data_IF_920761016364
#
_entry.id   IF_920761016364
#
_cell.length_a   1.000
_cell.length_b   1.000
_cell.length_c   1.000
_cell.angle_alpha   90.00
_cell.angle_beta   90.00
_cell.angle_gamma   90.00
#
_symmetry.space_group_name_H-M   'P 1'
#
loop_
_entity.id
_entity.type
_entity.pdbx_description
1 polymer ?
#
# COMPACT_ATOMS: atom_id res chain seq x y z
N UNK A 1 -27.54 -1.88 -18.89
CA UNK A 1 -27.35 -1.01 -17.75
C UNK A 1 -27.42 -1.66 -16.55
N UNK A 2 -25.79 -2.21 -15.77
CA UNK A 2 -25.65 -2.96 -15.07
C UNK A 2 -26.47 -2.28 -13.71
N UNK A 3 -26.93 -3.01 -13.22
CA UNK A 3 -28.04 -3.04 -11.90
C UNK A 3 -27.23 -2.52 -10.96
N UNK A 4 -27.46 -1.39 -9.36
CA UNK A 4 -26.56 -0.70 -8.58
C UNK A 4 -26.42 -1.08 -7.79
N UNK A 5 -27.11 -2.85 -7.16
CA UNK A 5 -26.33 -3.93 -6.24
C UNK A 5 -25.57 -4.21 -6.68
N UNK A 6 -25.44 -4.78 -7.96
CA UNK A 6 -23.76 -5.52 -8.36
C UNK A 6 -23.17 -4.29 -8.66
N UNK A 7 -23.16 -3.25 -8.93
CA UNK A 7 -22.09 -2.05 -8.55
C UNK A 7 -21.56 -2.04 -7.42
N UNK A 8 -22.84 -1.63 -6.43
CA UNK A 8 -22.17 -1.80 -4.94
C UNK A 8 -21.54 -2.64 -4.28
N UNK A 9 -21.79 -3.87 -4.53
CA UNK A 9 -21.34 -5.20 -4.27
C UNK A 9 -19.46 -5.20 -4.54
N UNK A 10 -19.56 -4.95 -6.13
CA UNK A 10 -18.07 -4.76 -6.87
C UNK A 10 -16.77 -3.99 -6.10
N UNK A 11 -18.09 -3.11 -5.21
CA UNK A 11 -16.76 -1.60 -4.51
C UNK A 11 -16.83 -2.16 -3.02
N UNK A 12 -17.56 -2.49 -2.39
CA UNK A 12 -17.50 -3.50 -1.03
C UNK A 12 -15.71 -4.00 -0.93
N UNK A 13 -14.90 -5.19 -1.19
CA UNK A 13 -14.15 -4.95 -1.52
C UNK A 13 -12.82 -3.76 -1.13
N UNK A 14 -12.91 -2.66 -1.79
CA UNK A 14 -12.25 -1.41 -1.33
C UNK A 14 -12.39 -0.77 0.29
N UNK A 15 -13.40 -1.24 1.10
CA UNK A 15 -13.14 -0.81 2.19
C UNK A 15 -12.17 -1.11 3.06
N UNK A 16 -11.49 -2.47 2.31
CA UNK A 16 -10.26 -3.20 2.76
C UNK A 16 -9.43 -1.97 3.07
N UNK A 17 -9.15 -0.62 2.11
CA UNK A 17 -8.49 0.45 2.39
C UNK A 17 -8.81 0.88 3.60
N UNK A 18 -9.83 0.50 4.75
CA UNK A 18 -10.07 1.91 5.97
C UNK A 18 -9.16 0.81 7.08
N UNK A 19 -9.25 -0.38 6.97
CA UNK A 19 -9.06 -1.50 7.98
C UNK A 19 -7.76 -2.42 7.37
N UNK A 20 -7.03 -3.30 8.59
CA UNK A 20 -6.25 -3.90 8.34
C UNK A 20 -4.50 -4.05 8.18
N UNK A 21 -3.52 -4.51 7.91
CA UNK A 21 -2.22 -4.23 8.32
C UNK A 21 -1.67 -2.43 7.02
N UNK A 22 -0.94 -2.01 7.47
CA UNK A 22 -0.97 -1.02 6.79
C UNK A 22 -2.22 0.40 7.35
N UNK A 23 -3.05 0.39 8.18
CA UNK A 23 -3.93 0.70 7.98
C UNK A 23 -3.17 1.99 9.45
N UNK A 24 -2.95 2.64 9.47
CA UNK A 24 -1.87 3.30 10.98
C UNK A 24 -1.71 5.03 10.69
N UNK A 25 -2.03 5.14 12.22
CA UNK A 25 -1.94 6.65 12.18
C UNK A 25 -0.68 7.56 12.68
N UNK A 26 -0.23 8.31 11.78
CA UNK A 26 1.09 8.45 11.97
C UNK A 26 1.04 9.71 13.87
N UNK A 27 2.13 9.49 14.48
CA UNK A 27 1.95 10.24 15.68
C UNK A 27 2.03 11.63 15.51
N UNK A 28 1.00 12.31 16.24
CA UNK A 28 1.05 14.18 16.77
C UNK A 28 2.49 14.77 16.85
N UNK A 29 2.61 16.10 16.32
CA UNK A 29 3.58 16.58 17.11
C UNK A 29 3.72 16.02 18.77
N UNK A 30 5.11 16.69 19.64
CA UNK A 30 6.31 16.87 19.17
C UNK A 30 7.08 15.75 18.55
N UNK A 31 6.37 14.44 18.30
CA UNK A 31 7.67 13.23 17.44
C UNK A 31 7.21 13.96 16.41
N UNK A 32 8.44 13.57 15.81
CA UNK A 32 9.38 13.22 14.33
C UNK A 32 8.13 12.90 13.49
N UNK A 33 7.82 13.95 12.60
CA UNK A 33 6.57 13.89 11.71
C UNK A 33 7.17 13.88 10.24
N UNK A 34 6.75 12.41 9.76
CA UNK A 34 7.26 11.96 8.54
C UNK A 34 6.18 12.92 7.08
N UNK A 35 7.22 13.72 6.50
CA UNK A 35 6.71 14.74 5.52
C UNK A 35 6.79 13.82 4.21
N UNK A 36 7.98 12.90 4.07
CA UNK A 36 7.74 12.56 2.98
C UNK A 36 7.96 10.49 2.39
N UNK A 37 7.17 10.19 1.93
CA UNK A 37 7.59 8.54 1.75
C UNK A 37 7.52 7.99 0.14
N UNK A 38 8.77 8.02 -0.35
CA UNK A 38 8.98 7.10 -1.76
C UNK A 38 9.86 5.68 -1.69
N UNK A 39 9.24 4.88 -2.12
CA UNK A 39 9.23 3.73 -2.87
C UNK A 39 9.64 3.28 -4.33
N UNK A 40 10.92 3.29 -4.30
CA UNK A 40 11.82 2.97 -5.49
C UNK A 40 11.53 1.06 -5.85
N UNK A 41 11.16 0.50 -7.37
CA UNK A 41 11.39 -0.95 -7.58
C UNK A 41 10.98 -1.02 -8.91
N UNK A 42 11.55 -2.04 -9.93
CA UNK A 42 11.21 -2.46 -11.04
C UNK A 42 9.78 -2.62 -11.08
N UNK A 43 8.96 -2.53 -11.62
CA UNK A 43 8.01 -2.69 -11.32
C UNK A 43 7.07 -3.76 -12.44
N UNK A 44 7.81 -3.72 -13.71
CA UNK A 44 7.63 -5.09 -14.40
C UNK A 44 8.00 -6.03 -13.91
N UNK A 45 9.61 -6.24 -13.65
CA UNK A 45 9.57 -7.36 -13.27
C UNK A 45 8.85 -8.50 -12.33
N UNK A 46 8.42 -9.14 -12.24
CA UNK A 46 7.57 -10.32 -11.68
C UNK A 46 8.51 -11.27 -10.36
N UNK A 47 9.56 -10.97 -9.99
CA UNK A 47 10.34 -11.49 -9.40
C UNK A 47 10.13 -11.64 -7.65
N UNK A 48 10.86 -12.89 -7.39
CA UNK A 48 10.83 -13.14 -6.11
C UNK A 48 10.97 -11.95 -4.96
N UNK A 49 12.14 -11.27 -5.52
CA UNK A 49 13.09 -9.89 -4.81
C UNK A 49 11.65 -8.59 -4.96
N UNK A 50 11.00 -8.61 -6.10
CA UNK A 50 10.07 -7.31 -6.23
C UNK A 50 8.91 -7.54 -5.37
N UNK A 51 8.30 -9.13 -5.39
CA UNK A 51 7.28 -9.28 -4.48
C UNK A 51 6.81 -8.45 -3.25
N UNK A 52 7.83 -8.24 -2.47
CA UNK A 52 7.44 -7.35 -1.05
C UNK A 52 7.31 -5.92 -1.81
N UNK A 53 8.06 -5.66 -2.12
CA UNK A 53 7.80 -4.08 -2.59
C UNK A 53 6.39 -3.93 -2.98
N UNK A 54 6.24 -5.04 -3.87
CA UNK A 54 4.42 -4.85 -4.67
C UNK A 54 3.48 -4.70 -3.70
N UNK A 55 3.48 -6.33 -2.86
CA UNK A 55 2.81 -6.25 -1.92
C UNK A 55 2.40 -4.98 -0.90
N UNK A 56 3.66 -4.40 -0.43
CA UNK A 56 3.35 -2.94 0.35
C UNK A 56 3.05 -1.86 -0.91
N UNK A 57 2.99 -1.76 -1.96
CA UNK A 57 2.30 -0.68 -2.40
C UNK A 57 0.97 -0.54 -2.90
N UNK A 58 0.51 -2.39 -3.05
CA UNK A 58 -1.04 -2.61 -3.27
C UNK A 58 -1.41 -2.75 -1.99
N UNK A 59 -1.12 -2.98 -0.81
CA UNK A 59 -2.20 -3.29 0.68
C UNK A 59 -1.92 -2.38 1.19
N UNK A 60 -0.77 -2.05 1.92
CA UNK A 60 0.00 -1.12 2.74
C UNK A 60 -0.33 0.34 2.17
N UNK A 61 0.64 0.87 1.41
CA UNK A 61 0.47 2.42 0.83
C UNK A 61 -0.77 2.51 1.05
N UNK A 62 -2.06 1.95 0.34
CA UNK A 62 -3.49 2.65 -0.01
C UNK A 62 -4.07 3.05 1.93
N UNK A 63 -3.67 2.29 2.52
CA UNK A 63 -4.39 1.98 3.77
C UNK A 63 -3.60 3.19 4.35
N UNK A 64 -2.25 3.73 4.27
CA UNK A 64 -1.79 4.62 5.45
C UNK A 64 -2.21 5.74 4.67
N UNK A 65 -2.02 6.26 3.64
CA UNK A 65 -2.84 7.29 3.04
C UNK A 65 -4.42 7.81 3.01
N UNK A 66 -4.98 6.53 3.28
CA UNK A 66 -6.44 6.93 3.49
C UNK A 66 -6.58 7.87 5.23
N UNK A 67 -5.81 6.98 5.68
CA UNK A 67 -5.63 7.87 7.48
C UNK A 67 -4.82 9.18 7.18
N UNK A 68 -3.72 9.23 6.69
CA UNK A 68 -2.58 10.49 6.39
C UNK A 68 -2.67 10.81 5.05
N UNK A 69 -3.98 11.50 4.52
CA UNK A 69 -3.92 12.40 3.90
C UNK A 69 -3.39 13.22 3.15
N UNK A 70 -2.63 13.89 4.64
CA UNK A 70 -1.47 14.71 4.05
C UNK A 70 -0.50 14.17 3.46
N UNK A 71 0.26 13.11 4.12
CA UNK A 71 1.54 12.05 3.14
C UNK A 71 1.73 12.13 1.88
N UNK A 72 2.66 12.98 1.58
CA UNK A 72 2.76 12.77 -0.24
C UNK A 72 3.78 11.57 -0.50
N UNK A 73 3.17 10.75 -0.70
CA UNK A 73 3.46 9.11 -1.18
C UNK A 73 3.77 8.90 -2.57
N UNK A 74 5.47 8.89 -2.81
CA UNK A 74 5.63 8.29 -4.00
C UNK A 74 5.94 7.22 -4.61
N UNK A 75 5.65 6.88 -5.62
CA UNK A 75 5.98 5.12 -6.27
C UNK A 75 7.20 5.32 -7.64
N UNK A 76 7.66 5.05 -7.87
CA UNK A 76 8.88 5.45 -8.78
C UNK A 76 9.18 3.73 -9.39
N UNK A 77 10.25 3.58 -10.76
CA UNK A 77 10.20 2.68 -11.53
C UNK A 77 12.30 2.99 -10.82
N UNK A 78 12.48 2.03 -10.06
CA UNK A 78 14.27 2.30 -10.07
C UNK A 78 15.17 0.82 -9.06
N UNK A 79 15.85 1.42 -8.11
CA UNK A 79 16.75 0.46 -7.23
C UNK A 79 15.89 0.16 -6.06
N UNK A 80 15.80 -1.27 -5.63
CA UNK A 80 14.62 -1.65 -4.47
C UNK A 80 14.81 -0.56 -3.02
N UNK A 81 14.19 0.29 -3.32
CA UNK A 81 14.63 1.52 -1.76
C UNK A 81 13.84 1.66 -1.44
N UNK A 82 13.33 2.17 -0.29
CA UNK A 82 11.85 2.73 0.69
C UNK A 82 12.68 4.17 1.40
N UNK A 83 12.23 4.90 0.60
CA UNK A 83 12.68 6.25 1.82
C UNK A 83 12.16 7.24 2.39
N UNK A 84 12.06 7.60 3.33
CA UNK A 84 11.36 8.19 4.45
C UNK A 84 12.27 9.59 5.25
N UNK A 85 11.48 10.49 4.69
CA UNK A 85 11.81 12.03 5.51
C UNK A 85 10.95 12.12 6.33
N UNK A 86 11.76 12.42 7.67
CA UNK A 86 11.34 12.76 8.86
C UNK A 86 11.57 14.56 8.94
N UNK A 87 11.03 15.47 9.70
CA UNK A 87 10.76 16.84 9.90
C UNK A 87 10.73 17.03 11.39
N UNK A 88 11.21 17.45 12.77
CA UNK A 88 11.62 18.03 13.71
C UNK A 88 11.58 18.96 14.27
N UNK A 89 11.29 20.00 14.69
CA UNK A 89 11.84 21.13 15.61
C UNK A 89 12.93 20.82 16.52
N UNK A 90 13.42 19.63 16.90
CA UNK A 90 14.20 19.30 17.59
C UNK A 90 15.20 18.13 16.90
N UNK A 91 16.41 18.37 17.11
CA UNK A 91 17.64 17.51 16.65
C UNK A 91 17.88 16.23 17.20
N UNK A 92 17.39 16.60 18.57
CA UNK A 92 17.68 15.48 19.20
C UNK A 92 16.85 13.98 19.13
N UNK A 93 15.54 14.44 18.85
CA UNK A 93 14.89 13.53 18.52
C UNK A 93 14.81 12.54 17.15
N UNK A 94 15.57 13.20 16.09
CA UNK A 94 15.88 13.06 15.22
C UNK A 94 17.41 11.60 15.16
N UNK A 95 17.97 11.96 16.30
CA UNK A 95 18.89 11.28 16.66
C UNK A 95 18.61 10.21 17.13
N UNK A 96 17.39 10.25 18.12
CA UNK A 96 16.87 9.19 19.26
C UNK A 96 16.13 7.77 18.28
N UNK A 97 15.58 8.47 16.68
CA UNK A 97 14.91 7.64 16.33
C UNK A 97 15.77 6.72 15.56
N UNK A 98 17.06 7.08 15.47
CA UNK A 98 18.08 6.33 14.87
C UNK A 98 18.70 5.14 15.06
N UNK A 99 18.70 5.70 16.66
CA UNK A 99 19.29 4.57 17.91
C UNK A 99 18.41 3.55 18.28
N UNK A 100 17.42 3.85 17.95
CA UNK A 100 16.08 2.95 18.02
C UNK A 100 15.92 2.07 17.32
N UNK A 101 16.23 2.39 15.69
CA UNK A 101 15.98 1.72 14.45
C UNK A 101 17.31 0.49 14.68
N UNK A 102 18.10 1.22 15.11
CA UNK A 102 19.92 0.34 14.91
C UNK A 102 19.63 -1.04 16.09
N UNK A 103 18.86 -0.82 17.20
CA UNK A 103 18.26 -1.84 18.42
C UNK A 103 17.62 -2.92 17.51
N UNK A 104 16.57 -2.53 16.88
CA UNK A 104 15.50 -3.54 16.58
C UNK A 104 16.14 -3.99 15.01
N UNK A 105 17.10 -3.23 14.48
CA UNK A 105 17.27 -3.86 13.65
C UNK A 105 18.63 -5.05 13.44
N UNK A 106 18.57 -6.27 14.70
CA UNK A 106 19.32 -6.88 14.40
C UNK A 106 18.97 -8.38 13.75
N UNK A 107 18.04 -8.43 12.92
CA UNK A 107 17.33 -9.62 12.09
C UNK A 107 18.83 -9.57 10.71
N UNK A 108 19.45 -8.40 10.66
CA UNK A 108 20.35 -8.62 9.74
C UNK A 108 19.81 -8.89 8.41
N UNK A 109 18.50 -8.48 8.07
CA UNK A 109 17.71 -8.48 6.77
C UNK A 109 17.23 -7.64 6.04
N UNK A 110 17.82 -6.31 6.71
CA UNK A 110 17.65 -4.88 6.07
C UNK A 110 18.73 -4.37 6.08
N UNK A 111 19.51 -3.31 4.96
CA UNK A 111 20.32 -2.45 5.19
C UNK A 111 19.72 -1.35 4.74
N UNK A 112 19.79 -0.42 6.01
CA UNK A 112 19.10 0.94 6.68
C UNK A 112 20.44 2.07 6.35
N UNK A 113 20.19 3.08 6.17
CA UNK A 113 21.14 4.00 5.90
C UNK A 113 20.49 5.26 6.18
N UNK A 114 20.51 5.97 7.00
CA UNK A 114 20.23 7.21 7.37
C UNK A 114 21.24 8.37 7.30
N UNK A 115 20.63 9.83 6.27
CA UNK A 115 21.22 10.65 6.25
C UNK A 115 21.54 11.54 7.22
N UNK A 116 22.40 12.39 6.89
CA UNK A 116 23.11 13.85 7.65
C UNK A 116 22.15 14.18 8.58
N UNK A 117 22.21 14.92 9.36
CA UNK A 117 20.47 15.79 9.59
C UNK A 117 20.83 17.40 8.94
N UNK A 118 20.34 17.64 7.87
CA UNK A 118 20.20 19.06 7.34
C UNK A 118 18.87 20.10 8.09
N UNK A 119 20.00 21.12 8.54
CA UNK A 119 18.87 22.57 8.75
C UNK A 119 18.13 23.18 8.19
N UNK A 120 17.01 23.25 8.00
CA UNK A 120 15.84 24.09 6.65
C UNK A 120 16.18 25.10 7.44
N UNK A 121 16.29 26.33 6.86
CA UNK A 121 15.30 27.67 7.36
C UNK A 121 14.25 27.73 6.29
N UNK A 122 12.87 27.93 7.06
CA UNK A 122 11.98 28.53 6.92
C UNK A 122 11.97 29.77 6.13
N UNK A 123 11.89 30.15 4.97
CA UNK A 123 11.76 31.27 4.31
C UNK A 123 10.32 31.68 3.78
N UNK A 124 9.57 32.11 4.81
CA UNK A 124 8.15 32.56 4.15
C UNK A 124 8.07 32.73 2.72
N UNK A 125 7.67 32.41 2.01
CA UNK A 125 7.22 32.82 0.87
C UNK A 125 5.25 33.42 0.68
N UNK A 126 5.31 34.52 0.99
CA UNK A 126 3.93 35.38 1.20
C UNK A 126 3.66 36.17 -0.50
N UNK A 127 3.42 35.48 -1.09
CA UNK A 127 2.94 36.84 -2.44
C UNK A 127 0.91 36.82 -2.45
N UNK A 128 0.42 37.84 -1.84
CA UNK A 128 -0.83 38.46 -2.31
C UNK A 128 -2.10 38.42 -1.64
N UNK A 129 -2.69 38.53 -1.02
CA UNK A 129 -3.56 39.63 -0.43
C UNK A 129 -4.07 40.26 0.49
N UNK A 130 -3.54 41.83 0.80
CA UNK A 130 -4.33 42.73 1.24
C UNK A 130 -5.03 43.09 2.55
N UNK A 131 -3.78 44.02 3.25
CA UNK A 131 -4.49 44.96 4.30
C UNK A 131 -5.02 44.95 5.56
N UNK A 132 -4.46 45.07 6.64
CA UNK A 132 -4.58 45.83 7.95
C UNK A 132 -3.63 45.83 8.24
N UNK A 133 -3.14 47.13 9.53
CA UNK A 133 -1.76 46.71 10.48
C UNK A 133 -2.03 46.48 12.05
N UNK A 134 -0.88 46.19 12.70
CA UNK A 134 -0.85 46.47 14.27
C UNK A 134 -1.25 44.82 14.87
N UNK A 135 -0.16 44.04 15.48
CA UNK A 135 0.34 43.78 16.22
C UNK A 135 1.53 42.83 16.39
N UNK A 136 2.37 43.35 17.49
CA UNK A 136 3.53 42.61 17.26
C UNK A 136 3.41 40.96 17.47
N UNK A 137 4.12 40.17 16.80
CA UNK A 137 5.11 39.21 17.11
C UNK A 137 5.94 39.02 16.00
N UNK A 138 7.19 38.73 16.36
CA UNK A 138 8.34 38.65 16.00
C UNK A 138 8.39 37.22 15.60
N UNK A 139 8.40 36.43 14.48
CA UNK A 139 8.53 34.61 13.82
C UNK A 139 10.09 34.42 14.36
N UNK A 140 9.88 34.21 15.61
CA UNK A 140 11.27 33.39 15.96
C UNK A 140 11.73 32.35 14.81
N UNK A 141 12.88 32.34 14.08
CA UNK A 141 13.16 31.42 13.09
C UNK A 141 12.97 29.94 13.16
N UNK A 142 12.23 29.13 13.41
CA UNK A 142 11.98 27.60 13.91
C UNK A 142 12.64 27.23 13.09
N UNK A 143 13.93 26.91 13.35
CA UNK A 143 15.11 25.91 12.80
C UNK A 143 14.79 24.94 12.69
N UNK A 144 13.67 23.95 11.45
CA UNK A 144 13.27 23.14 11.51
C UNK A 144 14.66 22.12 10.71
N UNK A 145 14.47 20.70 11.24
CA UNK A 145 15.68 19.36 11.01
C UNK A 145 14.96 18.65 10.21
N UNK A 146 15.76 18.37 9.05
CA UNK A 146 14.71 17.17 8.03
C UNK A 146 16.12 16.16 8.58
N UNK A 147 15.67 14.93 8.23
CA UNK A 147 16.64 13.53 8.24
C UNK A 147 15.66 12.34 7.37
N UNK A 148 16.72 11.71 6.12
CA UNK A 148 16.46 10.62 5.13
C UNK A 148 16.66 9.41 5.92
N UNK A 149 15.78 8.24 6.00
CA UNK A 149 15.77 6.92 6.07
C UNK A 149 16.20 6.12 4.85
N UNK A 150 17.01 5.33 4.24
CA UNK A 150 16.85 4.55 2.81
C UNK A 150 16.70 3.28 3.72
N UNK A 151 15.54 2.27 3.15
CA UNK A 151 15.90 1.16 3.48
C UNK A 151 15.96 0.55 2.26
N UNK A 152 16.90 -0.14 1.81
CA UNK A 152 17.35 -1.33 0.66
C UNK A 152 16.45 -2.57 1.02
N UNK A 153 15.61 -2.57 -0.44
CA UNK A 153 14.93 -3.93 0.15
C UNK A 153 15.36 -5.18 -0.73
N UNK A 154 15.21 -6.20 0.05
CA UNK A 154 15.76 -7.75 -0.09
C UNK A 154 14.72 -8.82 -0.44
N UNK A 155 15.12 -9.95 -0.92
CA UNK A 155 13.98 -11.14 -1.31
C UNK A 155 13.54 -11.58 0.19
N UNK A 156 12.43 -10.43 1.07
CA UNK A 156 11.92 -10.80 2.66
C UNK A 156 10.55 -10.93 2.41
N UNK A 157 10.27 -11.46 3.38
CA UNK A 157 8.95 -11.60 3.56
C UNK A 157 8.28 -10.60 3.26
N UNK A 158 6.76 -10.31 2.65
CA UNK A 158 6.48 -9.30 2.54
C UNK A 158 5.39 -8.15 4.14
N UNK A 159 5.34 -9.01 4.81
CA UNK A 159 4.67 -8.19 5.97
C UNK A 159 5.92 -7.86 6.73
N UNK A 160 7.22 -7.68 6.73
CA UNK A 160 8.61 -7.43 7.12
C UNK A 160 8.86 -5.89 7.17
N UNK A 161 8.78 -5.45 5.88
CA UNK A 161 8.52 -4.10 5.81
C UNK A 161 7.46 -2.95 6.56
N UNK A 162 6.16 -3.64 6.49
CA UNK A 162 5.31 -3.07 7.40
C UNK A 162 5.83 -3.17 8.75
N UNK A 163 6.15 -4.18 9.53
CA UNK A 163 7.01 -4.05 10.80
C UNK A 163 8.24 -3.08 11.17
N UNK A 164 8.97 -3.06 9.84
CA UNK A 164 9.97 -2.01 10.03
C UNK A 164 9.18 -0.27 10.07
N UNK A 165 8.49 -0.48 8.99
CA UNK A 165 7.75 1.08 8.78
C UNK A 165 7.10 2.07 10.29
N UNK A 166 6.24 0.39 10.91
CA UNK A 166 5.91 0.70 12.32
C UNK A 166 6.97 1.23 13.52
N UNK A 167 8.28 -0.18 13.70
CA UNK A 167 9.20 0.26 14.28
C UNK A 167 9.67 2.02 14.16
N UNK A 168 10.36 2.09 12.79
CA UNK A 168 10.93 3.42 12.43
C UNK A 168 9.88 4.49 12.89
N UNK A 169 8.49 4.60 12.28
CA UNK A 169 7.60 5.87 12.68
C UNK A 169 6.95 5.86 14.00
N UNK A 170 6.62 4.74 14.33
CA UNK A 170 6.33 4.82 15.55
C UNK A 170 4.71 4.96 15.50
N UNK A 171 4.33 4.74 14.67
CA UNK A 171 2.17 4.59 14.17
C UNK A 171 1.86 3.45 14.80
N UNK A 172 0.71 4.02 15.33
CA UNK A 172 -0.11 3.20 15.47
C UNK A 172 -1.08 3.04 14.59
N UNK A 173 -1.48 1.44 15.02
CA UNK A 173 -2.67 1.00 14.11
C UNK A 173 -4.08 1.26 14.43
N UNK A 174 -4.64 1.54 13.47
CA UNK A 174 -6.05 2.06 13.39
C UNK A 174 -6.84 0.62 13.68
N UNK A 175 -7.83 1.12 15.17
CA UNK A 175 -8.39 -0.04 16.14
C UNK A 175 -9.84 -0.04 14.86
N UNK A 176 -9.81 -1.89 14.76
CA UNK A 176 -10.68 -2.22 14.17
C UNK A 176 -12.08 -2.33 14.44
N UNK A 177 -13.24 -1.59 13.66
CA UNK A 177 -14.65 -1.41 14.05
C UNK A 177 -15.57 -2.73 13.82
N UNK A 178 -16.12 -3.47 14.79
CA UNK A 178 -17.03 -4.59 14.81
C UNK A 178 -17.93 -4.68 13.79
N UNK A 179 -18.95 -3.33 13.21
CA UNK A 179 -19.33 -3.43 12.38
C UNK A 179 -19.10 -3.65 11.48
N UNK A 180 -17.56 -3.13 11.03
CA UNK A 180 -17.22 -3.28 9.20
C UNK A 180 -16.40 -4.69 9.67
N UNK A 181 -15.98 -5.64 10.66
CA UNK A 181 -15.70 -7.06 10.57
C UNK A 181 -16.70 -7.53 10.08
N UNK A 182 -18.07 -7.56 10.71
CA UNK A 182 -18.73 -8.12 9.96
C UNK A 182 -19.63 -8.20 8.43
N UNK A 183 -19.30 -6.93 7.88
CA UNK A 183 -19.66 -6.87 6.70
C UNK A 183 -18.64 -7.49 5.69
N UNK A 184 -17.22 -7.22 6.13
CA UNK A 184 -16.10 -8.04 5.89
C UNK A 184 -16.22 -9.53 5.29
N UNK A 185 -16.84 -9.91 6.50
CA UNK A 185 -17.30 -11.24 6.81
C UNK A 185 -18.14 -12.01 6.01
N UNK A 186 -19.57 -10.86 5.77
CA UNK A 186 -20.47 -11.13 5.09
C UNK A 186 -20.17 -11.63 3.36
N UNK A 187 -19.14 -10.54 3.16
CA UNK A 187 -18.42 -10.37 1.70
C UNK A 187 -17.61 -11.59 1.18
N UNK A 188 -17.26 -11.85 2.54
CA UNK A 188 -16.19 -13.63 2.09
C UNK A 188 -16.82 -14.12 2.08
N UNK A 189 -18.31 -14.54 2.85
CA UNK A 189 -19.08 -16.02 2.59
C UNK A 189 -19.89 -15.83 1.05
N UNK A 190 -20.09 -14.64 1.24
CA UNK A 190 -20.93 -14.55 -0.25
C UNK A 190 -19.58 -14.74 -1.45
N UNK A 191 -18.66 -14.19 -1.04
CA UNK A 191 -17.25 -14.49 -2.59
C UNK A 191 -17.08 -15.99 -2.62
N UNK A 192 -16.85 -16.93 -1.17
CA UNK A 192 -16.63 -18.42 -1.18
C UNK A 192 -18.01 -19.39 -2.11
N UNK A 193 -19.27 -18.61 -1.89
CA UNK A 193 -20.35 -18.76 -2.27
C UNK A 193 -20.35 -18.47 -3.98
N UNK A 194 -20.00 -17.62 -4.39
CA UNK A 194 -19.84 -17.49 -5.85
C UNK A 194 -18.97 -18.33 -6.12
N UNK A 195 -17.91 -18.59 -5.95
CA UNK A 195 -16.80 -19.22 -6.46
C UNK A 195 -17.22 -20.42 -6.78
N UNK A 196 -17.51 -21.65 -5.77
CA UNK A 196 -18.86 -22.72 -5.90
C UNK A 196 -19.41 -22.58 -6.91
N UNK A 197 -20.55 -21.55 -7.15
CA UNK A 197 -21.03 -21.42 -8.20
C UNK A 197 -20.40 -21.54 -9.64
N UNK A 198 -18.97 -20.20 -9.77
CA UNK A 198 -18.41 -20.16 -11.10
C UNK A 198 -17.51 -21.33 -11.05
N UNK A 199 -17.80 -22.52 -10.41
CA UNK A 199 -17.14 -24.41 -10.52
C UNK A 199 -18.06 -24.70 -11.13
N UNK A 200 -19.37 -24.78 -10.51
CA UNK A 200 -20.19 -25.82 -11.63
C UNK A 200 -20.74 -25.02 -12.61
N UNK A 201 -20.69 -23.93 -12.81
CA UNK A 201 -21.15 -23.43 -14.14
C UNK A 201 -19.84 -23.69 -15.28
N UNK A 202 -18.33 -23.68 -14.85
CA UNK A 202 -17.57 -23.65 -15.61
C UNK A 202 -17.75 -25.52 -15.73
N UNK A 203 -17.90 -26.14 -15.24
CA UNK A 203 -17.89 -27.89 -15.30
C UNK A 203 -19.04 -28.07 -16.24
N UNK A 204 -20.38 -28.04 -16.22
CA UNK A 204 -21.85 -27.60 -17.25
C UNK A 204 -21.39 -27.09 -18.55
N UNK A 205 -20.32 -25.85 -18.24
CA UNK A 205 -20.24 -25.39 -19.86
C UNK A 205 -18.88 -26.29 -20.59
N UNK A 206 -18.04 -26.95 -19.73
CA UNK A 206 -17.03 -27.74 -20.61
C UNK A 206 -17.56 -29.17 -20.65
N UNK A 207 -18.78 -29.73 -20.05
CA UNK A 207 -19.63 -30.66 -20.43
C UNK A 207 -20.28 -30.62 -21.94
N UNK A 208 -21.24 -29.62 -22.08
CA UNK A 208 -21.44 -29.02 -23.30
C UNK A 208 -20.35 -28.86 -24.16
N UNK A 209 -19.59 -28.44 -24.18
CA UNK A 209 -18.37 -28.17 -25.20
C UNK A 209 -17.99 -29.55 -25.52
N UNK A 210 -17.72 -30.56 -24.72
CA UNK A 210 -17.38 -31.84 -24.94
C UNK A 210 -18.62 -32.73 -25.85
N UNK A 211 -19.69 -32.49 -25.33
CA UNK A 211 -20.69 -33.26 -26.29
C UNK A 211 -20.77 -32.59 -27.74
N UNK A 212 -20.95 -31.64 -28.07
CA UNK A 212 -20.58 -30.89 -29.58
C UNK A 212 -19.57 -31.53 -29.87
N UNK A 213 -17.99 -31.23 -29.54
CA UNK A 213 -17.18 -31.48 -30.02
C UNK A 213 -17.35 -33.06 -30.36
N UNK A 214 -17.33 -33.93 -29.51
CA UNK A 214 -17.58 -35.27 -29.67
C UNK A 214 -19.00 -35.50 -30.84
N UNK A 215 -20.33 -35.10 -30.71
CA UNK A 215 -20.82 -35.03 -31.74
C UNK A 215 -20.82 -34.36 -33.26
N UNK A 216 -19.77 -33.34 -33.08
CA UNK A 216 -19.04 -32.71 -34.40
C UNK A 216 -18.17 -33.85 -34.96
N UNK A 217 -17.15 -34.83 -34.59
CA UNK A 217 -16.37 -36.00 -34.61
C UNK A 217 -17.18 -36.81 -35.47
N UNK A 218 -18.77 -37.05 -34.53
CA UNK A 218 -19.23 -37.93 -35.34
C UNK A 218 -19.77 -37.96 -36.38
N UNK A 219 -20.32 -36.54 -36.68
CA UNK A 219 -20.88 -35.98 -38.30
C UNK A 219 -19.29 -35.83 -39.20
N UNK A 220 -18.47 -35.27 -38.79
CA UNK A 220 -17.01 -35.76 -39.46
C UNK A 220 -17.08 -37.39 -40.01
N UNK A 221 -16.57 -38.47 -39.21
CA UNK A 221 -16.29 -39.28 -39.51
C UNK A 221 -17.64 -40.12 -40.46
N UNK A 222 -19.15 -39.97 -40.10
CA UNK A 222 -20.00 -40.40 -41.17
C UNK A 222 -20.13 -39.83 -42.42
N UNK A 223 -19.47 -38.29 -42.65
CA UNK A 223 -19.23 -37.77 -43.78
C UNK A 223 -18.10 -38.54 -44.37
N UNK A 224 -17.00 -38.72 -43.78
CA UNK A 224 -15.70 -39.79 -44.65
C UNK A 224 -16.35 -40.65 -44.82
N UNK A 225 -17.23 -41.47 -44.30
CA UNK A 225 -17.88 -43.02 -44.94
C UNK A 225 -18.61 -42.88 -45.64
N UNK A 226 -19.53 -41.76 -45.80
CA UNK A 226 -20.36 -41.71 -47.05
C UNK A 226 -19.82 -41.57 -48.26
N UNK A 227 -18.71 -40.77 -48.18
CA UNK A 227 -17.89 -40.30 -49.63
C UNK A 227 -16.95 -41.38 -50.03
N UNK A 228 -16.21 -42.01 -49.51
CA UNK A 228 -15.59 -43.36 -49.31
C UNK A 228 -16.84 -44.51 -50.20
N UNK A 229 -17.51 -44.39 -49.74
CA UNK A 229 -18.84 -45.79 -50.62
C UNK A 229 -19.01 -45.37 -52.17
#
# INVERSE_FOLDING_TARGET
MVHVLKRMRGLQPLFKVRHGEGAAILPPPPSPQLTRLSLQYDRKQWNKSTRPARIFQKDHLPRLKYHNPGLPIRVEQGPRRLQLTFESADQQTLRELEKTSLETSNDGEYRETWTEIETKSQASDQTTSSASPSSSSNPTPTSIFTRTVELRLGPHQPGSIWKWFQNTTRCEDYPENPEETEQMERLKEFFAQAEEDRQRVKAGMDAIRKQKEDLKRAREAAERMANEA
#
